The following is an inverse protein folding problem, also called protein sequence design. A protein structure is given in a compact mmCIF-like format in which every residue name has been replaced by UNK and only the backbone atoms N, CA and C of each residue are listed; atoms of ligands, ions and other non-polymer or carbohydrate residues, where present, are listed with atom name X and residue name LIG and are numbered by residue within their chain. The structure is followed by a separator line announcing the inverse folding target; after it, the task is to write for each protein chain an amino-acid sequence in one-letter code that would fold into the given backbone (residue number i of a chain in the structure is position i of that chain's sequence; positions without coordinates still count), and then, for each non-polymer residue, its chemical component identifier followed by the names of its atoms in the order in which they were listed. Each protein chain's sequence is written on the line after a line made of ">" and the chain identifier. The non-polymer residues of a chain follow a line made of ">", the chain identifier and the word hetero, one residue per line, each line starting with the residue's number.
data_IF_333460831853
#
_entry.id   IF_333460831853
#
_cell.length_a   1.000
_cell.length_b   1.000
_cell.length_c   1.000
_cell.angle_alpha   90.00
_cell.angle_beta   90.00
_cell.angle_gamma   90.00
#
_symmetry.space_group_name_H-M   'P 1'
#
loop_
_entity.id
_entity.type
_entity.pdbx_description
1 polymer ?
#
# COMPACT_ATOMS: atom_id res chain seq x y z
N UNK A 1 -25.90 -8.42 -21.52
CA UNK A 1 -25.64 -7.23 -21.76
C UNK A 1 -25.27 -6.42 -20.41
N UNK A 2 -24.04 -6.23 -20.35
CA UNK A 2 -23.42 -5.49 -19.23
C UNK A 2 -22.10 -4.92 -19.88
N UNK A 3 -22.43 -3.75 -20.68
CA UNK A 3 -21.41 -2.79 -20.98
C UNK A 3 -20.91 -2.34 -19.45
N UNK A 4 -20.04 -1.71 -18.84
CA UNK A 4 -18.78 -0.95 -18.09
C UNK A 4 -18.16 -0.26 -19.02
N UNK A 5 -18.08 0.61 -20.02
CA UNK A 5 -17.20 1.54 -20.18
C UNK A 5 -16.53 2.46 -19.15
N UNK A 6 -14.95 1.44 -19.14
CA UNK A 6 -14.07 2.51 -18.19
C UNK A 6 -12.82 2.80 -19.30
N UNK A 7 -12.92 3.10 -20.13
CA UNK A 7 -11.24 3.39 -21.35
C UNK A 7 -10.41 4.96 -20.65
N UNK A 8 -10.62 4.75 -19.92
CA UNK A 8 -9.80 6.54 -19.27
C UNK A 8 -8.57 5.88 -18.43
N UNK A 9 -8.78 4.68 -18.04
CA UNK A 9 -7.74 5.06 -16.68
C UNK A 9 -6.42 3.97 -17.20
N UNK A 10 -6.42 3.39 -18.18
CA UNK A 10 -5.05 2.19 -18.79
C UNK A 10 -4.08 2.91 -19.08
N UNK A 11 -4.01 4.00 -20.01
CA UNK A 11 -2.99 4.95 -20.79
C UNK A 11 -2.18 5.40 -19.11
N UNK A 12 -2.51 5.98 -18.91
CA UNK A 12 -1.81 6.47 -17.88
C UNK A 12 -0.95 5.44 -16.94
N UNK A 13 -1.25 4.41 -16.50
CA UNK A 13 -0.68 3.31 -15.71
C UNK A 13 0.25 2.77 -16.52
N UNK A 14 0.08 2.33 -17.99
CA UNK A 14 1.05 2.02 -19.16
C UNK A 14 2.15 3.07 -19.61
N UNK A 15 1.91 4.18 -19.21
CA UNK A 15 2.65 4.88 -20.39
C UNK A 15 4.17 5.49 -18.54
N UNK A 16 3.33 5.06 -17.12
CA UNK A 16 4.09 5.41 -16.20
C UNK A 16 5.21 4.22 -16.02
N UNK A 17 4.49 3.08 -16.11
CA UNK A 17 5.26 1.64 -16.02
C UNK A 17 6.61 1.37 -17.55
N UNK A 18 5.98 2.27 -18.67
CA UNK A 18 6.87 2.26 -19.08
C UNK A 18 7.77 3.38 -19.13
N UNK A 19 8.01 4.45 -18.61
CA UNK A 19 8.72 6.13 -18.35
C UNK A 19 9.92 4.40 -17.18
N UNK A 20 9.81 4.64 -16.32
CA UNK A 20 10.07 3.59 -15.34
C UNK A 20 11.29 3.05 -15.81
N UNK A 21 10.71 1.91 -16.75
CA UNK A 21 11.17 0.37 -17.19
C UNK A 21 12.50 0.91 -18.53
N UNK A 22 12.52 2.10 -19.16
CA UNK A 22 13.03 2.35 -20.28
C UNK A 22 13.83 3.59 -20.09
N UNK A 23 13.35 4.43 -19.25
CA UNK A 23 14.32 5.59 -18.32
C UNK A 23 14.76 5.43 -17.10
N UNK A 24 14.84 4.63 -16.41
CA UNK A 24 15.06 4.38 -15.35
C UNK A 24 14.21 5.49 -14.03
N UNK A 25 13.15 6.57 -14.76
CA UNK A 25 13.23 7.72 -13.90
C UNK A 25 11.71 7.43 -13.56
N UNK A 26 11.45 7.66 -12.33
CA UNK A 26 10.27 8.28 -11.64
C UNK A 26 9.96 9.04 -11.11
N UNK A 27 9.10 9.55 -11.90
CA UNK A 27 8.77 11.87 -12.20
C UNK A 27 8.24 11.47 -10.79
N UNK A 28 8.67 12.70 -9.84
CA UNK A 28 8.30 12.87 -8.61
C UNK A 28 6.60 13.69 -8.92
N UNK A 29 6.09 13.97 -7.45
CA UNK A 29 4.78 14.33 -7.48
C UNK A 29 4.42 14.80 -6.19
N UNK A 30 4.17 15.84 -5.80
CA UNK A 30 3.77 16.78 -4.66
C UNK A 30 2.54 16.36 -4.76
N UNK A 31 2.03 15.61 -3.31
CA UNK A 31 0.91 15.58 -3.17
C UNK A 31 0.42 16.39 -1.62
N UNK A 32 -0.96 15.69 -1.31
CA UNK A 32 -1.81 15.52 0.08
C UNK A 32 -1.92 14.18 0.25
N UNK A 33 -1.16 13.85 1.15
CA UNK A 33 -1.33 12.35 1.97
C UNK A 33 -1.68 12.45 3.03
N UNK A 34 -2.46 11.79 3.54
CA UNK A 34 -2.44 10.99 5.16
C UNK A 34 -1.49 9.81 5.02
N UNK A 35 -1.03 10.03 6.28
CA UNK A 35 -0.15 8.78 6.46
C UNK A 35 -0.47 7.66 8.36
N UNK A 36 -1.21 6.92 7.95
CA UNK A 36 -1.30 5.75 9.32
C UNK A 36 0.04 4.99 9.31
N UNK A 37 0.35 5.16 10.73
CA UNK A 37 1.17 4.32 11.47
C UNK A 37 0.22 3.26 12.54
N UNK A 38 0.35 2.09 12.38
CA UNK A 38 -0.04 1.00 13.82
C UNK A 38 1.52 0.48 14.15
N UNK A 39 1.21 0.02 15.17
CA UNK A 39 1.70 -0.86 16.17
C UNK A 39 1.16 -1.92 17.23
N UNK A 40 1.58 -3.25 17.25
CA UNK A 40 0.59 -4.22 18.30
C UNK A 40 1.37 -3.77 20.06
N UNK A 41 0.05 -3.71 19.92
CA UNK A 41 0.63 -3.26 22.13
C UNK A 41 0.88 -5.33 22.15
N UNK A 42 1.99 -4.85 23.04
CA UNK A 42 2.30 -5.92 23.72
C UNK A 42 3.30 -7.04 22.94
N UNK A 43 3.49 -6.75 21.31
CA UNK A 43 3.98 -7.81 20.45
C UNK A 43 5.50 -8.49 21.37
N UNK A 44 5.78 -7.76 21.94
CA UNK A 44 7.49 -7.86 22.17
C UNK A 44 7.21 -9.59 23.14
N UNK A 45 5.94 -9.07 24.03
CA UNK A 45 5.76 -10.52 25.29
C UNK A 45 5.08 -11.44 24.89
N UNK A 46 4.04 -11.50 23.71
CA UNK A 46 3.41 -12.73 22.54
C UNK A 46 5.01 -13.14 22.10
N UNK A 47 5.71 -12.75 21.50
CA UNK A 47 7.00 -12.99 20.66
C UNK A 47 8.02 -13.92 21.58
N UNK A 48 7.96 -13.02 23.20
CA UNK A 48 8.45 -13.92 24.20
C UNK A 48 8.20 -15.51 24.36
N UNK A 49 8.90 -16.59 23.96
CA UNK A 49 8.56 -17.73 24.14
C UNK A 49 7.55 -18.68 23.48
N UNK A 50 7.42 -17.85 22.02
CA UNK A 50 6.77 -18.82 20.69
C UNK A 50 7.82 -18.63 19.62
N UNK A 51 7.98 -19.60 18.68
CA UNK A 51 9.05 -20.21 17.98
C UNK A 51 8.37 -19.10 16.71
N UNK A 52 9.82 -18.56 15.81
CA UNK A 52 9.55 -17.84 14.96
C UNK A 52 8.58 -17.88 13.68
N UNK A 53 8.45 -19.34 13.91
CA UNK A 53 7.04 -19.77 12.63
C UNK A 53 5.81 -19.52 13.07
N UNK A 54 5.41 -19.73 14.31
CA UNK A 54 4.30 -19.32 15.21
C UNK A 54 3.94 -17.82 15.21
N UNK A 55 5.17 -17.23 15.27
CA UNK A 55 4.88 -15.42 15.21
C UNK A 55 4.80 -14.91 13.98
N UNK A 56 5.34 -15.62 12.43
CA UNK A 56 5.18 -15.15 11.44
C UNK A 56 3.85 -15.72 11.22
N UNK A 57 3.29 -16.87 11.22
CA UNK A 57 1.37 -17.28 10.66
C UNK A 57 0.77 -16.21 11.39
N UNK A 58 0.59 -15.61 12.83
CA UNK A 58 -0.02 -15.04 13.78
C UNK A 58 -0.11 -13.18 12.89
N UNK A 59 1.49 -13.31 12.74
CA UNK A 59 1.48 -11.58 12.27
C UNK A 59 0.88 -11.56 10.81
N UNK A 60 1.21 -12.74 9.98
CA UNK A 60 0.53 -12.69 8.96
C UNK A 60 -0.73 -12.39 8.92
N UNK A 61 -1.40 -12.88 9.99
CA UNK A 61 -2.66 -13.00 9.61
C UNK A 61 -3.67 -11.89 10.19
N UNK A 62 -2.61 -11.08 11.24
CA UNK A 62 -2.86 -9.49 11.51
C UNK A 62 -2.82 -8.52 10.57
N UNK A 63 -1.45 -8.98 9.55
CA UNK A 63 -1.31 -7.77 8.53
C UNK A 63 -2.42 -8.02 7.50
N UNK A 64 -2.61 -9.40 7.07
CA UNK A 64 -3.61 -9.74 5.61
C UNK A 64 -4.92 -8.93 6.33
N UNK A 65 -5.43 -8.96 7.62
CA UNK A 65 -6.78 -8.35 7.55
C UNK A 65 -6.78 -6.74 7.45
N UNK A 66 -5.05 -5.96 8.25
CA UNK A 66 -5.17 -4.60 8.12
C UNK A 66 -4.66 -4.17 6.48
N UNK A 67 -4.49 -4.96 6.15
CA UNK A 67 -3.94 -4.70 4.88
C UNK A 67 -5.55 -4.98 3.85
N UNK A 68 -6.25 -5.80 4.25
CA UNK A 68 -7.99 -5.72 3.51
C UNK A 68 -8.47 -4.44 3.84
N UNK A 69 -8.38 -3.90 4.75
CA UNK A 69 -9.14 -2.51 5.17
C UNK A 69 -8.58 -1.34 4.39
N UNK A 70 -7.34 -1.07 4.80
CA UNK A 70 -6.45 -0.20 4.05
C UNK A 70 -7.29 -0.67 2.30
N UNK A 71 -6.86 -1.62 1.63
CA UNK A 71 -7.06 -1.49 0.21
C UNK A 71 -9.18 -1.65 0.19
N UNK A 72 -9.69 -1.25 1.11
CA UNK A 72 -11.00 -1.40 1.20
C UNK A 72 -11.33 0.54 1.11
N UNK A 73 -10.54 0.97 1.77
CA UNK A 73 -10.67 2.50 1.98
C UNK A 73 -9.45 3.11 0.59
N UNK A 74 -9.37 2.50 -0.45
CA UNK A 74 -8.37 3.31 -1.44
C UNK A 74 -6.79 3.16 -1.22
N UNK A 75 -6.54 3.01 0.29
CA UNK A 75 -5.16 3.34 0.70
C UNK A 75 -4.26 2.34 -0.32
N UNK A 76 -2.95 2.48 0.15
CA UNK A 76 -1.44 1.60 -0.12
C UNK A 76 -1.75 1.29 0.82
N UNK A 77 -0.41 -0.22 1.25
CA UNK A 77 0.10 -0.64 2.13
C UNK A 77 1.75 -0.14 1.68
N UNK A 78 2.35 0.55 2.70
CA UNK A 78 3.67 1.32 2.37
C UNK A 78 5.00 0.28 2.59
N UNK A 79 4.62 -0.33 3.28
CA UNK A 79 5.55 -1.23 3.69
C UNK A 79 4.91 -1.58 5.17
N UNK A 80 5.79 -2.77 5.50
CA UNK A 80 5.51 -2.93 7.31
C UNK A 80 6.85 -3.27 7.96
N UNK A 81 7.26 -3.26 9.49
CA UNK A 81 8.24 -2.78 10.25
C UNK A 81 8.24 -3.50 11.13
N UNK A 82 8.76 -4.75 11.37
CA UNK A 82 8.41 -5.92 12.35
C UNK A 82 6.68 -5.64 12.65
N UNK A 83 6.62 -5.56 13.86
CA UNK A 83 4.65 -5.33 14.42
C UNK A 83 4.29 -4.45 13.27
N UNK A 84 5.02 -3.22 13.11
CA UNK A 84 4.06 -2.03 12.77
C UNK A 84 3.49 -2.12 11.48
N UNK A 85 2.74 -1.50 10.97
CA UNK A 85 2.38 -1.25 9.67
C UNK A 85 2.28 0.38 9.11
N UNK A 86 2.96 0.48 7.73
CA UNK A 86 2.54 2.03 7.17
C UNK A 86 1.34 2.06 6.42
N UNK A 87 0.49 2.73 5.84
CA UNK A 87 -0.51 3.18 4.71
C UNK A 87 -0.33 4.50 4.29
N UNK A 88 -0.61 4.64 3.25
CA UNK A 88 -0.53 6.13 2.65
C UNK A 88 -2.32 5.63 2.12
N UNK A 89 -3.31 6.96 2.35
CA UNK A 89 -4.35 7.64 1.69
C UNK A 89 -4.01 8.71 0.75
N UNK A 90 -4.09 8.60 -0.50
CA UNK A 90 -3.94 9.73 -0.98
C UNK A 90 -5.20 10.05 -2.15
N UNK A 91 -5.55 11.14 -2.87
CA UNK A 91 -6.58 10.78 -4.10
C UNK A 91 -5.87 10.44 -5.18
N UNK A 92 -6.89 9.47 -5.74
CA UNK A 92 -6.17 8.47 -6.97
C UNK A 92 -7.02 8.83 -7.94
N UNK A 93 -6.61 9.00 -9.11
CA UNK A 93 -5.09 8.81 -9.75
C UNK A 93 -4.08 10.35 -9.57
N UNK A 94 -3.10 9.97 -9.22
CA UNK A 94 -2.18 11.82 -8.86
C UNK A 94 -1.39 11.13 -10.20
N UNK A 95 -2.46 11.76 -11.46
CA UNK A 95 -2.00 12.29 -12.47
C UNK A 95 -2.24 13.53 -12.90
N UNK A 96 -2.12 14.57 -11.88
CA UNK A 96 -2.71 15.94 -12.20
C UNK A 96 -1.24 16.67 -12.62
N UNK A 97 -1.15 17.35 -13.76
CA UNK A 97 -0.30 17.92 -14.21
C UNK A 97 0.48 19.19 -13.78
N UNK A 98 1.68 19.49 -13.27
CA UNK A 98 2.52 20.05 -12.60
C UNK A 98 2.14 21.52 -13.57
N UNK A 99 1.81 22.11 -13.58
CA UNK A 99 1.77 24.07 -13.48
C UNK A 99 3.31 24.15 -13.49
#
# INVERSE_FOLDING_TARGET
>A
MIRAACSSGTAARTQFLYRLLKEGRLPWQMVTATVLFTDLRGYSSVAEGRSPIEIIAWLNEYQSAMTEIVLQHQGIVKDFTGDGMRAVLYPYPALLPQK
#
